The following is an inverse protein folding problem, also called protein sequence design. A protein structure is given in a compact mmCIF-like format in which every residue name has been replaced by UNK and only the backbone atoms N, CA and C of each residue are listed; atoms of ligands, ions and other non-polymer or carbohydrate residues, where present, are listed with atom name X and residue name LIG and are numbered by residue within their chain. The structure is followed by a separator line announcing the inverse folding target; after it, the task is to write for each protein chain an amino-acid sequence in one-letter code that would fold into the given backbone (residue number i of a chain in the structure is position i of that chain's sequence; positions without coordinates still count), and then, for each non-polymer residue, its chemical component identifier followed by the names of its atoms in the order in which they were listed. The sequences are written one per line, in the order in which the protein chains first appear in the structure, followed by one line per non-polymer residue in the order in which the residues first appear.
data_IF_219203806240
#
_entry.id   IF_219203806240
#
_cell.length_a   1.000
_cell.length_b   1.000
_cell.length_c   1.000
_cell.angle_alpha   90.00
_cell.angle_beta   90.00
_cell.angle_gamma   90.00
#
_symmetry.space_group_name_H-M   'P 1'
#
loop_
_entity.id
_entity.type
_entity.pdbx_description
1 polymer ?
#
# COMPACT_ATOMS: atom_id res chain seq x y z
N UNK A 1 -4.49 47.32 13.42
CA UNK A 1 -5.79 47.53 12.51
C UNK A 1 -4.60 48.02 10.97
N UNK A 2 -3.94 48.70 11.45
CA UNK A 2 -3.46 49.45 10.56
C UNK A 2 -2.61 49.39 9.33
N UNK A 3 -2.46 48.28 8.80
CA UNK A 3 -1.57 47.65 8.05
C UNK A 3 -3.12 47.18 7.40
N UNK A 4 -3.91 47.04 7.24
CA UNK A 4 -5.03 45.91 6.83
C UNK A 4 -5.81 47.05 6.22
N UNK A 5 -6.16 47.99 7.02
CA UNK A 5 -6.78 49.75 6.64
C UNK A 5 -6.07 50.17 5.54
N UNK A 6 -4.66 50.40 5.31
CA UNK A 6 -4.08 50.78 4.90
C UNK A 6 -3.99 49.90 2.96
N UNK A 7 -3.49 48.94 3.41
CA UNK A 7 -4.10 47.78 2.00
C UNK A 7 -4.94 48.27 1.09
N UNK A 8 -6.54 48.17 2.11
CA UNK A 8 -7.73 48.66 1.21
C UNK A 8 -7.94 49.61 1.04
N UNK A 9 -7.17 50.97 1.48
CA UNK A 9 -7.09 52.58 1.32
C UNK A 9 -6.09 52.39 -0.32
N UNK A 10 -5.11 51.61 -0.74
CA UNK A 10 -3.93 50.98 -1.22
C UNK A 10 -4.92 49.71 -3.17
N UNK A 11 -5.89 49.63 -2.62
CA UNK A 11 -6.31 48.61 -3.40
C UNK A 11 -7.68 49.65 -3.69
N UNK A 12 -8.23 50.84 -3.22
CA UNK A 12 -8.93 51.48 -3.89
C UNK A 12 -8.80 52.54 -4.53
N UNK A 13 -8.08 52.34 -6.11
CA UNK A 13 -8.24 53.13 -7.01
C UNK A 13 -9.52 52.41 -8.16
N UNK A 14 -9.66 54.43 -8.76
CA UNK A 14 -10.77 53.96 -9.67
C UNK A 14 -10.21 52.92 -10.76
N UNK A 15 -10.78 52.54 -11.65
CA UNK A 15 -11.14 51.50 -12.69
C UNK A 15 -9.99 50.56 -13.04
N UNK A 16 -9.93 50.31 -11.57
CA UNK A 16 -8.65 48.64 -11.48
C UNK A 16 -9.41 47.66 -10.59
N UNK A 17 -9.26 46.13 -10.99
CA UNK A 17 -9.04 44.90 -10.01
C UNK A 17 -8.76 44.46 -9.75
N UNK A 18 -7.99 44.22 -8.22
CA UNK A 18 -7.08 43.17 -8.37
C UNK A 18 -7.71 41.65 -7.86
N UNK A 19 -6.89 41.10 -8.35
CA UNK A 19 -7.07 39.39 -8.67
C UNK A 19 -6.25 39.14 -6.85
N UNK A 20 -6.57 38.56 -6.01
CA UNK A 20 -5.73 38.01 -4.94
C UNK A 20 -5.89 36.75 -5.16
N UNK A 21 -4.85 35.58 -4.85
CA UNK A 21 -4.99 34.04 -4.78
C UNK A 21 -4.47 33.98 -3.50
N UNK A 22 -4.99 33.71 -2.33
CA UNK A 22 -4.50 33.39 -1.03
C UNK A 22 -5.41 32.80 -0.73
N UNK A 23 -4.23 31.42 0.95
CA UNK A 23 -5.19 30.35 1.51
C UNK A 23 -5.71 30.94 2.55
N UNK A 24 -6.98 31.54 2.46
CA UNK A 24 -8.23 32.21 3.61
C UNK A 24 -7.63 31.48 5.33
N UNK A 25 -7.54 30.39 5.30
CA UNK A 25 -7.13 29.43 6.64
C UNK A 25 -5.73 30.46 6.78
N UNK A 26 -4.95 29.97 6.29
CA UNK A 26 -3.25 30.12 6.96
C UNK A 26 -3.40 32.04 6.61
N UNK A 27 -4.28 32.88 6.25
CA UNK A 27 -4.06 34.03 6.49
C UNK A 27 -4.85 34.39 7.42
N UNK A 28 -6.05 33.68 8.23
CA UNK A 28 -6.98 33.88 9.41
C UNK A 28 -6.03 33.32 10.21
N UNK A 29 -4.88 31.96 10.03
CA UNK A 29 -4.27 31.81 11.40
C UNK A 29 -2.73 32.68 11.83
N UNK A 30 -2.44 33.33 10.49
CA UNK A 30 -1.14 34.31 10.61
C UNK A 30 -1.87 35.86 11.80
N UNK A 31 -3.24 36.04 11.25
CA UNK A 31 -4.23 37.11 11.62
C UNK A 31 -3.97 36.64 13.59
N UNK A 32 -4.43 35.64 13.83
CA UNK A 32 -4.38 34.90 14.78
C UNK A 32 -3.56 35.09 16.23
N UNK A 33 -2.39 34.73 15.31
CA UNK A 33 -0.84 35.23 15.72
C UNK A 33 -0.99 36.87 16.32
N UNK A 34 -1.43 37.68 15.61
CA UNK A 34 -1.01 39.03 15.97
C UNK A 34 -2.02 39.59 16.32
N UNK A 35 -3.26 39.14 16.39
CA UNK A 35 -4.65 39.43 17.29
C UNK A 35 -5.63 38.52 17.98
N UNK A 36 -4.78 37.68 19.33
CA UNK A 36 -5.43 36.58 19.86
C UNK A 36 -6.54 37.03 20.21
N UNK A 37 -7.50 36.03 20.00
CA UNK A 37 -8.96 36.02 20.76
C UNK A 37 -8.58 36.45 22.39
N UNK A 38 -9.84 37.46 22.97
CA UNK A 38 -9.60 37.90 23.60
C UNK A 38 -10.82 36.71 24.87
N UNK A 39 -10.90 36.03 24.43
CA UNK A 39 -12.17 35.26 25.19
C UNK A 39 -11.48 33.53 25.36
N UNK A 40 -10.35 33.10 25.17
CA UNK A 40 -10.45 32.22 25.50
C UNK A 40 -10.03 32.22 27.04
N UNK A 41 -10.84 32.42 28.10
CA UNK A 41 -10.82 32.30 29.67
C UNK A 41 -12.08 31.00 30.12
N UNK A 42 -12.97 31.73 29.75
CA UNK A 42 -14.14 31.21 30.08
C UNK A 42 -15.17 31.32 28.97
N UNK A 43 -16.02 30.22 28.24
CA UNK A 43 -17.38 29.50 28.29
C UNK A 43 -17.41 28.87 27.61
N UNK A 44 -16.97 27.56 27.81
CA UNK A 44 -17.83 25.79 27.49
C UNK A 44 -19.08 26.00 27.86
N UNK A 45 -19.99 26.27 26.44
CA UNK A 45 -21.51 25.98 26.58
C UNK A 45 -22.06 26.55 25.52
N UNK A 46 -21.83 27.70 24.89
CA UNK A 46 -23.01 28.10 23.69
C UNK A 46 -22.56 28.84 22.51
N UNK A 47 -23.07 27.95 21.49
CA UNK A 47 -22.97 28.04 20.24
C UNK A 47 -22.11 27.90 18.95
N UNK A 48 -22.27 27.28 18.54
CA UNK A 48 -21.37 26.82 17.26
C UNK A 48 -21.18 27.53 16.00
N UNK A 49 -22.07 29.01 16.27
CA UNK A 49 -22.11 29.93 15.36
C UNK A 49 -21.08 31.07 15.60
N UNK A 50 -20.45 31.14 16.78
CA UNK A 50 -19.24 32.45 16.66
C UNK A 50 -18.26 32.26 15.10
N UNK A 51 -19.03 33.11 13.85
CA UNK A 51 -17.35 33.63 13.45
C UNK A 51 -16.41 33.82 13.52
N UNK A 52 -15.39 33.06 13.93
CA UNK A 52 -14.35 33.79 14.07
C UNK A 52 -13.49 35.36 13.74
N UNK A 53 -13.65 36.05 14.73
CA UNK A 53 -12.99 37.30 14.40
C UNK A 53 -11.79 37.82 13.59
N UNK A 54 -10.44 36.67 13.41
CA UNK A 54 -10.01 36.45 12.41
C UNK A 54 -10.33 35.87 10.79
N UNK A 55 -11.22 34.93 10.83
CA UNK A 55 -11.70 35.34 9.64
C UNK A 55 -13.00 36.19 8.62
N UNK A 56 -13.28 37.14 9.43
CA UNK A 56 -13.72 37.95 9.17
C UNK A 56 -12.81 39.57 8.43
N UNK A 57 -11.95 39.67 8.98
CA UNK A 57 -11.22 40.35 8.77
C UNK A 57 -10.91 40.29 7.18
N UNK A 58 -10.74 39.23 5.95
CA UNK A 58 -10.16 39.03 5.02
C UNK A 58 -11.77 39.68 4.39
N UNK A 59 -12.87 39.49 4.77
CA UNK A 59 -14.35 39.82 3.97
C UNK A 59 -13.92 41.67 4.33
N UNK A 60 -13.23 42.25 5.03
CA UNK A 60 -13.09 43.89 5.05
C UNK A 60 -12.30 44.33 3.66
N UNK A 61 -11.63 43.57 3.09
CA UNK A 61 -10.46 43.57 2.34
C UNK A 61 -11.23 43.03 0.79
N UNK A 62 -11.52 41.53 0.98
CA UNK A 62 -12.01 41.24 -0.75
C UNK A 62 -13.35 41.27 -1.26
N UNK A 63 -14.05 42.07 -1.75
CA UNK A 63 -14.99 42.19 -2.39
C UNK A 63 -15.64 40.96 -2.72
N UNK A 64 -15.16 39.94 -3.37
CA UNK A 64 -15.57 38.66 -4.12
C UNK A 64 -14.75 37.85 -3.50
N UNK A 65 -15.01 36.92 -3.33
CA UNK A 65 -14.83 35.43 -3.05
C UNK A 65 -14.95 34.43 -3.88
N UNK A 66 -14.17 33.86 -4.63
CA UNK A 66 -14.08 32.91 -5.83
C UNK A 66 -13.33 31.93 -5.10
N UNK A 67 -13.95 30.82 -4.42
CA UNK A 67 -12.72 29.36 -3.79
C UNK A 67 -13.05 28.48 -5.23
N UNK A 68 -11.92 28.28 -5.14
CA UNK A 68 -11.38 27.13 -6.03
C UNK A 68 -12.11 25.32 -5.50
N UNK A 69 -12.87 25.57 -6.58
CA UNK A 69 -13.52 24.18 -6.31
C UNK A 69 -12.80 22.35 -6.46
N UNK A 70 -12.52 21.99 -5.64
CA UNK A 70 -12.31 21.09 -5.64
C UNK A 70 -12.46 19.75 -6.90
N UNK A 71 -11.56 19.02 -7.49
CA UNK A 71 -11.71 18.49 -8.74
C UNK A 71 -13.29 17.18 -8.42
N UNK A 72 -13.86 17.25 -9.46
CA UNK A 72 -15.15 15.68 -9.19
C UNK A 72 -14.44 15.00 -9.39
N UNK A 73 -14.44 13.12 -9.53
CA UNK A 73 -14.57 12.43 -9.46
C UNK A 73 -14.02 12.17 -10.56
N UNK A 74 -14.64 12.32 -11.77
CA UNK A 74 -14.58 12.48 -13.20
C UNK A 74 -13.05 13.47 -13.49
N UNK A 75 -13.21 14.57 -12.79
CA UNK A 75 -11.73 15.27 -13.20
C UNK A 75 -10.63 14.77 -12.07
N UNK A 76 -10.89 14.26 -11.49
CA UNK A 76 -9.51 13.46 -10.77
C UNK A 76 -9.31 12.75 -11.64
N UNK A 77 -9.73 11.68 -12.25
CA UNK A 77 -9.71 10.65 -13.12
C UNK A 77 -8.90 11.62 -14.32
N UNK A 78 -9.62 12.31 -15.36
CA UNK A 78 -8.77 13.21 -15.85
C UNK A 78 -7.59 13.82 -15.91
N UNK A 79 -7.23 14.19 -14.53
CA UNK A 79 -6.07 14.85 -14.14
C UNK A 79 -4.74 13.69 -13.64
N UNK A 80 -5.21 12.73 -13.00
CA UNK A 80 -4.14 11.59 -13.13
C UNK A 80 -3.92 10.90 -14.79
N UNK A 81 -4.69 10.96 -15.51
CA UNK A 81 -4.33 10.58 -17.30
C UNK A 81 -3.14 11.75 -17.59
N UNK A 82 -3.98 12.84 -17.55
CA UNK A 82 -2.79 14.33 -18.22
C UNK A 82 -1.93 14.06 -17.38
N UNK A 83 -1.61 13.83 -15.78
CA UNK A 83 -0.33 14.50 -15.35
C UNK A 83 0.37 12.74 -15.83
N UNK A 84 0.22 11.80 -15.98
CA UNK A 84 0.72 10.46 -16.68
C UNK A 84 1.60 10.81 -17.89
N UNK A 85 0.46 11.52 -18.61
CA UNK A 85 0.76 11.84 -20.07
C UNK A 85 1.79 12.98 -20.41
N UNK A 86 1.72 14.04 -19.43
CA UNK A 86 2.80 15.33 -18.95
C UNK A 86 3.91 14.68 -19.23
N UNK A 87 4.56 13.65 -18.70
CA UNK A 87 6.11 12.96 -18.66
C UNK A 87 6.32 12.50 -19.95
N UNK A 88 5.67 11.81 -20.64
CA UNK A 88 6.03 11.09 -21.90
C UNK A 88 5.45 12.46 -22.97
N UNK A 89 4.49 13.11 -22.98
CA UNK A 89 4.47 13.76 -24.41
C UNK A 89 5.08 15.45 -23.89
N UNK A 90 5.20 16.01 -25.00
CA UNK A 90 5.45 17.30 -25.33
C UNK A 90 4.09 18.61 -24.48
N UNK A 91 4.25 20.00 -24.22
CA UNK A 91 2.86 20.71 -23.75
C UNK A 91 2.12 20.50 -25.72
N UNK A 92 2.64 20.64 -26.65
CA UNK A 92 2.13 20.55 -27.85
C UNK A 92 1.12 19.11 -27.86
N UNK A 93 1.73 18.17 -28.04
CA UNK A 93 1.09 16.99 -27.92
C UNK A 93 -0.05 16.60 -26.88
N UNK A 94 -0.37 17.50 -25.81
CA UNK A 94 -0.62 17.31 -24.50
C UNK A 94 -1.78 18.10 -24.86
N UNK A 95 -1.79 19.11 -25.66
CA UNK A 95 -2.54 19.93 -25.60
C UNK A 95 -4.22 19.02 -26.22
N UNK A 96 -4.55 18.41 -27.71
CA UNK A 96 -5.29 17.50 -27.97
C UNK A 96 -6.44 17.29 -26.45
N UNK A 97 -5.06 16.17 -25.65
CA UNK A 97 -5.95 15.37 -25.16
C UNK A 97 -6.63 16.46 -23.41
N UNK A 98 -6.15 17.75 -23.59
CA UNK A 98 -6.71 18.75 -22.66
C UNK A 98 -8.14 18.45 -22.81
N UNK A 99 -7.86 19.22 -24.54
CA UNK A 99 -9.47 19.80 -24.91
C UNK A 99 -10.19 18.42 -25.09
N UNK A 100 -9.91 17.64 -25.71
CA UNK A 100 -10.64 16.28 -25.60
C UNK A 100 -11.37 16.16 -23.90
N UNK A 101 -10.76 15.96 -23.23
CA UNK A 101 -10.88 15.88 -21.51
C UNK A 101 -12.07 17.11 -21.67
N UNK A 102 -11.88 18.25 -21.71
CA UNK A 102 -12.79 19.12 -21.65
C UNK A 102 -14.23 19.26 -22.54
N UNK A 103 -14.25 18.95 -23.51
CA UNK A 103 -15.67 18.10 -24.44
C UNK A 103 -16.11 17.41 -23.50
N UNK A 104 -15.59 15.95 -23.14
CA UNK A 104 -15.93 14.71 -22.66
C UNK A 104 -16.95 14.96 -21.01
N UNK A 105 -16.30 16.08 -20.13
CA UNK A 105 -16.85 16.96 -19.27
C UNK A 105 -17.71 17.60 -19.53
N UNK A 106 -18.23 18.67 -20.41
CA UNK A 106 -19.41 19.07 -21.06
C UNK A 106 -20.38 18.48 -21.28
N UNK A 107 -20.01 16.98 -22.61
CA UNK A 107 -21.42 16.48 -23.04
C UNK A 107 -21.33 14.79 -21.70
N UNK A 108 -20.86 14.89 -20.76
CA UNK A 108 -21.24 13.42 -19.65
C UNK A 108 -20.60 12.73 -20.37
N UNK A 109 -19.68 12.71 -20.90
CA UNK A 109 -18.81 11.51 -21.82
C UNK A 109 -18.09 10.58 -20.72
N UNK A 110 -17.65 9.27 -21.33
CA UNK A 110 -16.87 8.40 -20.64
C UNK A 110 -15.17 9.11 -20.67
N UNK A 111 -15.05 8.65 -20.01
CA UNK A 111 -13.06 9.11 -19.90
C UNK A 111 -12.34 8.12 -21.14
N UNK A 112 -12.96 6.75 -20.96
CA UNK A 112 -12.71 5.39 -21.79
C UNK A 112 -12.30 6.24 -23.19
N UNK A 113 -13.36 7.02 -23.45
CA UNK A 113 -13.59 7.82 -25.11
C UNK A 113 -12.56 8.65 -25.37
N UNK A 114 -11.06 8.80 -24.48
CA UNK A 114 -10.31 9.59 -24.64
C UNK A 114 -9.41 9.47 -26.15
N UNK A 115 -9.23 7.96 -25.90
CA UNK A 115 -7.78 6.99 -27.18
C UNK A 115 -8.57 7.67 -28.49
N UNK A 116 -10.09 7.46 -28.26
CA UNK A 116 -10.61 7.39 -29.79
C UNK A 116 -10.93 8.82 -29.85
N UNK A 117 -10.72 9.61 -29.07
CA UNK A 117 -11.00 10.84 -29.35
C UNK A 117 -10.07 12.02 -29.67
N UNK A 118 -8.89 11.45 -29.55
CA UNK A 118 -7.17 12.01 -30.08
C UNK A 118 -6.41 11.00 -31.09
N UNK A 119 -6.54 10.79 -32.12
CA UNK A 119 -6.28 9.62 -32.83
C UNK A 119 -4.70 9.68 -32.72
N UNK A 120 -4.06 9.15 -31.56
CA UNK A 120 -2.75 8.86 -30.96
C UNK A 120 -2.32 7.94 -30.44
N UNK A 121 -0.99 7.52 -29.86
CA UNK A 121 -0.55 6.82 -28.81
C UNK A 121 -1.24 5.90 -27.60
N UNK A 122 -1.08 4.93 -27.83
CA UNK A 122 -1.82 3.79 -26.88
C UNK A 122 -1.66 4.67 -25.56
N UNK A 123 -2.88 4.94 -24.46
CA UNK A 123 -3.04 5.20 -23.35
C UNK A 123 -3.74 4.29 -22.18
N UNK A 124 -3.49 3.30 -22.62
CA UNK A 124 -4.30 2.47 -22.16
C UNK A 124 -4.22 1.70 -20.68
N UNK A 125 -2.55 2.04 -20.67
CA UNK A 125 -1.99 1.82 -19.29
C UNK A 125 -2.14 3.27 -18.33
N UNK A 126 -1.86 4.16 -18.78
CA UNK A 126 -2.69 5.45 -17.86
C UNK A 126 -3.97 5.84 -17.64
N UNK A 127 -4.77 4.85 -18.46
CA UNK A 127 -6.36 5.20 -18.33
C UNK A 127 -6.97 4.17 -16.95
N UNK A 128 -6.17 3.02 -17.38
CA UNK A 128 -5.85 1.65 -16.20
C UNK A 128 -5.34 1.98 -15.07
N UNK A 129 -4.42 2.97 -15.26
CA UNK A 129 -3.98 3.21 -13.35
C UNK A 129 -4.42 4.24 -12.63
N UNK A 130 -5.36 5.35 -13.89
CA UNK A 130 -6.48 6.45 -12.96
C UNK A 130 -7.54 5.65 -12.67
N UNK A 131 -8.06 4.79 -13.50
CA UNK A 131 -9.50 4.21 -13.04
C UNK A 131 -9.22 3.47 -11.12
N UNK A 132 -8.03 2.57 -11.69
CA UNK A 132 -7.78 2.04 -10.09
C UNK A 132 -7.66 2.83 -9.18
N UNK A 133 -6.87 4.20 -9.44
CA UNK A 133 -6.37 5.19 -8.20
C UNK A 133 -7.09 6.25 -7.45
N UNK A 134 -8.49 6.39 -8.80
CA UNK A 134 -9.17 7.40 -8.62
C UNK A 134 -9.98 7.20 -6.94
N UNK A 135 -10.65 6.00 -6.97
CA UNK A 135 -11.74 5.83 -5.88
C UNK A 135 -10.85 6.41 -4.99
N UNK A 136 -9.67 5.65 -4.40
CA UNK A 136 -8.50 6.07 -3.62
C UNK A 136 -8.42 7.50 -2.80
N UNK A 137 -7.80 7.87 -4.40
CA UNK A 137 -7.36 9.02 -3.96
C UNK A 137 -8.41 10.89 -3.57
N UNK A 138 -9.46 10.46 -4.68
CA UNK A 138 -10.87 11.12 -4.71
C UNK A 138 -11.31 11.12 -3.01
N UNK A 139 -11.38 10.07 -2.51
CA UNK A 139 -12.14 9.91 -1.13
C UNK A 139 -11.34 10.41 0.01
N UNK A 140 -9.94 10.02 -0.31
CA UNK A 140 -9.13 10.99 0.78
C UNK A 140 -8.24 11.95 0.79
N UNK A 141 -8.20 12.45 -0.75
CA UNK A 141 -7.83 13.51 -0.72
C UNK A 141 -8.69 14.68 -1.15
N UNK A 142 -9.94 14.27 -1.17
CA UNK A 142 -10.86 15.25 -1.59
C UNK A 142 -10.85 16.17 -2.65
N UNK A 143 -10.58 15.14 -3.98
CA UNK A 143 -10.03 16.33 -5.07
C UNK A 143 -9.10 17.35 -5.00
N UNK A 144 -8.40 17.57 -4.41
CA UNK A 144 -7.00 18.32 -4.43
C UNK A 144 -6.05 17.84 -4.99
N UNK A 145 -6.09 18.79 -6.01
CA UNK A 145 -5.08 18.75 -7.34
C UNK A 145 -3.44 18.73 -6.85
N UNK A 146 -3.17 19.52 -5.81
CA UNK A 146 -1.86 19.76 -5.13
C UNK A 146 -1.55 18.50 -4.21
N UNK A 147 -2.94 17.76 -4.12
CA UNK A 147 -2.29 16.89 -3.01
C UNK A 147 -1.78 15.44 -3.57
N UNK A 148 -2.99 15.56 -4.52
CA UNK A 148 -2.95 14.64 -5.67
C UNK A 148 -1.52 14.49 -6.46
N UNK A 149 -1.16 15.68 -7.39
CA UNK A 149 0.44 15.91 -7.56
C UNK A 149 2.07 15.38 -6.89
N UNK A 150 1.29 16.07 -5.42
CA UNK A 150 2.48 15.56 -4.35
C UNK A 150 2.44 14.28 -3.93
N UNK A 151 1.13 13.26 -4.38
CA UNK A 151 1.31 11.56 -4.07
C UNK A 151 2.33 11.12 -5.05
N UNK A 152 1.84 11.50 -6.35
CA UNK A 152 2.29 10.69 -7.42
C UNK A 152 3.71 11.18 -7.79
N UNK A 153 4.15 12.70 -6.74
CA UNK A 153 5.76 12.70 -7.20
C UNK A 153 6.79 11.74 -6.02
N UNK A 154 5.20 11.82 -4.55
CA UNK A 154 6.49 10.93 -3.94
C UNK A 154 6.01 9.31 -4.14
N UNK A 155 5.38 8.64 -5.15
CA UNK A 155 4.98 7.32 -5.57
C UNK A 155 6.39 7.61 -6.10
N UNK A 156 6.68 7.95 -7.50
CA UNK A 156 7.96 7.98 -8.20
C UNK A 156 9.30 7.66 -7.05
N UNK A 157 9.30 8.58 -6.37
CA UNK A 157 10.69 8.57 -5.84
C UNK A 157 10.50 7.82 -5.13
N UNK A 158 10.01 7.09 -4.39
CA UNK A 158 9.66 5.49 -3.91
C UNK A 158 9.97 4.40 -4.29
N UNK A 159 9.39 4.62 -5.88
CA UNK A 159 9.72 3.33 -6.63
C UNK A 159 11.06 3.31 -7.53
N UNK A 160 11.75 4.86 -7.59
CA UNK A 160 13.25 4.66 -7.58
C UNK A 160 13.87 4.40 -6.84
N UNK A 161 13.30 4.72 -5.11
CA UNK A 161 14.08 3.91 -3.92
C UNK A 161 14.23 2.42 -3.98
N UNK A 162 13.15 1.99 -4.08
CA UNK A 162 13.04 0.56 -4.38
C UNK A 162 13.44 -0.09 -5.47
N UNK A 163 13.44 0.35 -6.50
CA UNK A 163 14.58 -0.21 -7.94
C UNK A 163 16.12 -0.24 -7.62
N UNK A 164 16.24 1.04 -7.14
CA UNK A 164 17.78 0.63 -6.44
C UNK A 164 18.17 -0.03 -5.25
N UNK A 165 17.25 -0.92 -4.70
CA UNK A 165 17.17 -1.68 -3.37
C UNK A 165 17.20 -2.80 -4.24
N UNK A 166 16.78 -3.29 -5.34
CA UNK A 166 16.37 -4.78 -6.11
C UNK A 166 15.06 -4.92 -5.42
N UNK A 167 13.80 -4.46 -5.34
CA UNK A 167 12.40 -4.18 -5.03
C UNK A 167 12.06 -4.00 -6.05
N UNK A 168 11.41 -4.90 -6.44
CA UNK A 168 10.58 -5.07 -7.84
C UNK A 168 9.31 -5.48 -7.12
N UNK A 169 8.64 -4.15 -7.15
CA UNK A 169 7.06 -4.36 -7.25
C UNK A 169 6.70 -3.51 -8.14
N UNK A 170 5.22 -3.69 -8.63
CA UNK A 170 4.51 -3.06 -9.85
C UNK A 170 3.96 -1.45 -9.12
N UNK A 171 3.95 -0.35 -9.79
CA UNK A 171 3.74 0.47 -9.55
C UNK A 171 2.52 0.90 -8.70
N UNK A 172 1.31 -0.04 -8.91
CA UNK A 172 0.03 -0.23 -8.21
C UNK A 172 0.23 -0.84 -6.75
N UNK A 173 0.97 -1.52 -7.07
CA UNK A 173 1.02 -2.17 -5.73
C UNK A 173 2.05 -1.17 -4.72
N UNK A 174 2.93 -0.43 -5.09
CA UNK A 174 3.45 1.00 -4.15
C UNK A 174 2.76 1.69 -3.65
N UNK A 175 1.28 2.08 -5.03
CA UNK A 175 0.65 3.25 -5.00
C UNK A 175 -0.70 2.78 -3.71
N UNK A 176 -1.31 1.41 -3.78
CA UNK A 176 -1.99 0.85 -2.78
C UNK A 176 -0.93 0.89 -1.53
N UNK A 177 0.02 0.57 -1.43
CA UNK A 177 0.37 0.62 -0.15
C UNK A 177 0.96 1.70 0.56
N UNK A 178 1.11 2.61 -0.24
CA UNK A 178 1.29 4.12 0.22
C UNK A 178 0.09 5.23 0.65
N UNK A 179 -0.96 4.41 0.06
CA UNK A 179 -2.42 4.98 0.76
C UNK A 179 -2.43 4.60 1.93
N UNK A 180 -2.52 3.25 2.11
CA UNK A 180 -2.51 2.70 3.50
C UNK A 180 -1.71 3.29 4.51
N UNK A 181 -0.27 3.80 4.33
CA UNK A 181 0.96 4.88 4.77
C UNK A 181 0.27 5.65 5.06
N UNK A 182 0.44 6.99 3.59
CA UNK A 182 -0.04 8.34 4.56
C UNK A 182 -1.75 8.30 5.14
N UNK A 183 -2.56 8.08 4.40
CA UNK A 183 -3.80 8.25 4.92
C UNK A 183 -4.60 7.21 5.71
N UNK A 184 -4.16 6.34 6.12
CA UNK A 184 -4.47 4.98 7.65
C UNK A 184 -3.43 4.87 8.23
N UNK A 185 -2.68 5.52 8.88
CA UNK A 185 -1.80 5.26 10.04
C UNK A 185 -1.72 4.46 11.04
N UNK A 186 -3.35 4.25 11.47
CA UNK A 186 -3.16 2.92 12.34
C UNK A 186 -3.38 1.69 11.82
N UNK A 187 -3.98 1.74 10.73
CA UNK A 187 -4.36 0.64 9.97
C UNK A 187 -3.03 0.16 9.45
N UNK A 188 -1.95 1.05 8.74
CA UNK A 188 -0.51 0.67 8.63
C UNK A 188 -0.10 0.08 10.11
N UNK A 189 0.49 0.80 10.77
CA UNK A 189 0.90 0.26 12.33
C UNK A 189 0.08 -1.19 12.22
N UNK A 190 -0.73 -1.39 12.34
CA UNK A 190 -1.61 -2.99 12.40
C UNK A 190 -1.03 -3.73 11.33
N UNK A 191 -1.00 -3.70 9.90
CA UNK A 191 0.07 -4.16 9.21
C UNK A 191 1.54 -4.49 9.03
N UNK A 192 2.05 -3.64 9.45
CA UNK A 192 3.46 -3.45 10.49
C UNK A 192 3.57 -4.47 11.52
N UNK A 193 2.93 -4.33 12.43
CA UNK A 193 2.20 -5.72 13.47
C UNK A 193 2.33 -6.82 13.28
N UNK A 194 1.54 -6.88 11.59
CA UNK A 194 1.00 -8.47 11.32
C UNK A 194 2.89 -8.84 10.09
N UNK A 195 3.55 -7.93 10.19
CA UNK A 195 4.72 -8.04 9.84
C UNK A 195 5.37 -8.70 10.42
N UNK A 196 5.70 -7.80 11.91
CA UNK A 196 6.27 -8.29 13.33
C UNK A 196 6.32 -9.37 13.76
N UNK A 197 4.98 -9.86 13.45
CA UNK A 197 4.60 -11.09 14.16
C UNK A 197 4.91 -12.56 13.19
N UNK A 198 5.08 -12.20 11.81
CA UNK A 198 5.18 -12.98 10.61
C UNK A 198 4.04 -13.59 10.20
N UNK A 199 2.43 -13.09 10.29
CA UNK A 199 1.25 -13.02 10.12
C UNK A 199 0.60 -12.55 8.93
N UNK A 200 1.56 -11.65 8.26
CA UNK A 200 0.95 -10.73 7.36
C UNK A 200 0.08 -11.86 6.32
N UNK A 201 0.78 -12.54 5.70
CA UNK A 201 0.30 -12.98 4.52
C UNK A 201 -1.46 -13.46 4.53
N UNK A 202 -1.41 -14.46 5.77
CA UNK A 202 -2.20 -14.81 6.51
C UNK A 202 -3.82 -13.94 6.77
N UNK A 203 -3.05 -12.66 7.59
CA UNK A 203 -4.33 -11.84 7.68
C UNK A 203 -4.36 -11.40 6.67
N UNK A 204 -3.71 -11.10 5.22
CA UNK A 204 -4.30 -10.14 4.19
C UNK A 204 -4.90 -11.08 3.33
N UNK A 205 -4.72 -12.69 3.26
CA UNK A 205 -5.49 -13.50 2.90
C UNK A 205 -7.14 -13.36 3.50
N UNK A 206 -6.91 -13.60 4.52
CA UNK A 206 -8.34 -13.34 5.28
C UNK A 206 -9.11 -12.16 5.18
N UNK A 207 -8.25 -10.98 5.24
CA UNK A 207 -8.90 -9.57 4.51
C UNK A 207 -9.53 -9.57 3.33
N UNK A 208 -9.15 -9.77 2.91
CA UNK A 208 -9.27 -10.02 0.82
C UNK A 208 -10.26 -10.70 1.08
N UNK A 209 -10.36 -11.84 1.43
CA UNK A 209 -12.06 -13.02 1.43
C UNK A 209 -12.89 -12.31 2.12
N UNK A 210 -13.08 -11.46 2.85
CA UNK A 210 -13.94 -10.72 3.81
C UNK A 210 -14.31 -9.48 2.66
N UNK A 211 -12.94 -9.04 2.05
CA UNK A 211 -13.41 -7.47 1.41
C UNK A 211 -14.65 -7.95 -0.03
N UNK A 212 -14.51 -9.37 -0.37
CA UNK A 212 -14.87 -9.96 -1.47
C UNK A 212 -14.09 -9.51 -2.91
N UNK A 213 -14.18 -9.87 -3.81
CA UNK A 213 -13.63 -10.23 -5.25
C UNK A 213 -13.67 -8.76 -5.46
N UNK A 214 -12.20 -7.99 -6.19
CA UNK A 214 -11.73 -6.41 -5.86
C UNK A 214 -12.89 -6.08 -7.19
N UNK A 215 -13.64 -5.21 -6.51
CA UNK A 215 -14.97 -4.74 -7.31
C UNK A 215 -14.01 -3.85 -8.53
N UNK A 216 -13.47 -4.12 -9.35
CA UNK A 216 -13.45 -3.14 -10.74
C UNK A 216 -15.31 -2.57 -10.90
N UNK A 217 -15.48 -1.07 -10.35
CA UNK A 217 -16.46 -0.72 -10.64
C UNK A 217 -17.02 -0.82 -12.12
N UNK A 218 -18.27 -1.59 -12.15
CA UNK A 218 -19.10 -2.03 -13.87
C UNK A 218 -19.49 -0.78 -13.76
N UNK A 219 -19.05 0.02 -14.90
CA UNK A 219 -19.78 0.71 -16.03
C UNK A 219 -21.57 0.95 -16.03
N UNK A 220 -21.63 1.20 -14.70
CA UNK A 220 -23.07 1.50 -14.55
C UNK A 220 -24.01 2.21 -15.51
N UNK A 221 -24.11 1.54 -16.71
CA UNK A 221 -25.26 1.53 -17.59
C UNK A 221 -26.58 2.07 -17.06
N UNK A 222 -27.23 3.22 -17.14
CA UNK A 222 -28.24 3.84 -16.36
C UNK A 222 -29.33 3.20 -17.01
N UNK A 223 -30.24 1.88 -16.44
CA UNK A 223 -31.04 1.80 -16.22
C UNK A 223 -32.01 1.94 -15.31
N UNK A 224 -33.01 2.46 -14.29
CA UNK A 224 -33.96 2.53 -13.67
C UNK A 224 -34.11 1.09 -12.69
N UNK A 225 -34.48 1.01 -11.81
CA UNK A 225 -34.04 0.09 -10.24
C UNK A 225 -34.74 0.73 -9.00
N UNK A 226 -35.71 0.82 -8.68
CA UNK A 226 -36.17 2.03 -7.64
C UNK A 226 -35.90 1.30 -6.22
N UNK A 227 -36.15 2.55 -4.87
CA UNK A 227 -35.45 2.55 -4.06
C UNK A 227 -35.97 1.32 -2.68
N UNK A 228 -34.88 0.47 -2.65
CA UNK A 228 -34.98 -0.35 -1.76
C UNK A 228 -34.93 0.44 -0.09
N UNK A 229 -35.77 0.60 1.04
CA UNK A 229 -35.65 0.78 1.89
C UNK A 229 -34.40 1.17 2.82
N UNK A 230 -33.41 2.09 2.80
CA UNK A 230 -32.68 2.47 3.95
C UNK A 230 -33.35 2.18 5.54
N UNK A 231 -32.30 1.22 5.77
CA UNK A 231 -32.63 0.69 7.07
C UNK A 231 -31.32 1.82 7.51
N UNK A 232 -31.64 2.71 8.66
CA UNK A 232 -30.54 3.76 9.19
C UNK A 232 -29.60 2.84 10.62
N UNK A 233 -28.56 2.96 9.66
CA UNK A 233 -27.64 2.28 10.38
C UNK A 233 -26.96 3.21 11.16
N UNK A 234 -26.68 3.76 12.54
CA UNK A 234 -26.37 4.33 13.55
C UNK A 234 -24.93 4.71 12.57
N UNK A 235 -24.68 6.32 12.71
CA UNK A 235 -23.57 6.56 12.60
C UNK A 235 -22.40 6.07 12.88
N UNK A 236 -21.70 4.97 13.77
CA UNK A 236 -20.22 4.50 14.53
C UNK A 236 -19.48 5.26 13.71
N UNK A 237 -18.49 5.81 14.13
CA UNK A 237 -17.08 6.04 13.44
C UNK A 237 -16.16 5.25 12.69
N UNK A 238 -16.28 4.89 11.88
CA UNK A 238 -15.54 3.71 11.24
C UNK A 238 -14.14 3.57 11.83
N UNK A 239 -14.13 2.24 12.20
CA UNK A 239 -13.12 1.62 12.79
C UNK A 239 -12.05 1.48 11.93
N UNK A 240 -10.60 1.23 12.49
CA UNK A 240 -9.28 1.32 11.70
C UNK A 240 -9.78 0.23 11.03
N UNK A 241 -10.17 -0.87 11.23
CA UNK A 241 -10.67 -2.01 10.76
C UNK A 241 -11.62 -2.39 9.60
N UNK A 242 -12.50 -1.63 9.64
CA UNK A 242 -13.45 -0.72 8.72
C UNK A 242 -12.86 -0.26 7.02
N UNK A 243 -11.99 0.62 7.63
CA UNK A 243 -11.09 0.95 6.54
C UNK A 243 -10.26 0.55 6.63
N UNK A 244 -9.75 -0.71 6.89
CA UNK A 244 -8.80 -1.81 5.88
C UNK A 244 -9.64 -2.86 5.06
N UNK A 245 -10.79 -2.70 5.28
CA UNK A 245 -11.25 -3.64 4.25
C UNK A 245 -12.07 -2.88 2.96
N UNK A 246 -11.96 -1.60 3.63
CA UNK A 246 -12.57 -0.92 2.36
C UNK A 246 -10.87 -0.77 1.56
N UNK A 247 -10.01 -0.65 2.25
CA UNK A 247 -8.93 -0.50 1.56
C UNK A 247 -8.24 -1.86 0.69
N UNK A 248 -8.69 -2.98 1.47
CA UNK A 248 -8.67 -4.25 0.82
C UNK A 248 -9.26 -4.54 -0.38
N UNK A 249 -10.40 -3.88 -0.73
CA UNK A 249 -11.27 -4.20 -1.85
C UNK A 249 -11.03 -3.51 -3.42
N UNK A 250 -9.48 -2.86 -2.95
CA UNK A 250 -8.92 -1.60 -4.09
C UNK A 250 -8.32 -2.85 -4.37
N UNK A 251 -7.67 -2.87 -6.48
CA UNK A 251 -7.31 -3.38 -6.88
C UNK A 251 -5.84 -3.07 -7.29
N UNK A 252 -4.92 -3.49 -6.57
CA UNK A 252 -4.09 -5.33 -7.36
C UNK A 252 -4.24 -5.88 -5.66
N UNK A 253 -4.62 -7.23 -6.39
CA UNK A 253 -4.55 -7.87 -4.79
C UNK A 253 -2.85 -8.66 -4.63
N UNK A 254 -2.74 -8.35 -3.11
CA UNK A 254 -1.58 -8.69 -2.41
C UNK A 254 -1.41 -9.89 -1.97
N UNK A 255 -2.08 -10.76 -1.50
CA UNK A 255 -1.66 -11.61 -1.17
C UNK A 255 -0.55 -12.84 -1.80
N UNK A 256 -0.10 -12.79 -2.74
CA UNK A 256 0.45 -13.70 -3.33
C UNK A 256 1.90 -13.08 -3.49
N UNK A 257 1.78 -11.55 -3.42
CA UNK A 257 3.27 -10.71 -3.49
C UNK A 257 4.27 -10.61 -2.54
N UNK A 258 5.39 -10.99 -2.52
CA UNK A 258 6.30 -10.70 -1.30
C UNK A 258 6.49 -9.09 -1.10
N UNK A 259 5.59 -8.24 0.25
CA UNK A 259 5.83 -6.88 -0.16
C UNK A 259 6.68 -7.24 1.59
N UNK A 260 7.30 -8.03 2.15
CA UNK A 260 7.98 -7.53 3.14
C UNK A 260 9.09 -6.48 3.13
N UNK A 261 9.90 -6.78 1.92
CA UNK A 261 11.09 -5.92 1.46
C UNK A 261 10.77 -4.32 1.21
N UNK A 262 9.33 -4.07 0.72
CA UNK A 262 8.86 -2.69 0.42
C UNK A 262 8.25 -1.65 2.12
N UNK A 263 7.93 -2.87 2.64
CA UNK A 263 7.48 -2.69 4.15
C UNK A 263 8.42 -2.36 4.94
N UNK A 264 9.42 -3.00 5.27
CA UNK A 264 10.52 -2.14 5.45
C UNK A 264 11.38 -1.24 5.26
N UNK A 265 11.41 -0.97 3.78
CA UNK A 265 11.74 0.07 3.51
C UNK A 265 10.25 1.32 3.89
N UNK A 266 9.02 1.38 3.83
CA UNK A 266 8.16 2.13 4.03
C UNK A 266 8.04 2.34 5.43
N UNK A 267 8.01 1.62 6.74
CA UNK A 267 8.56 1.79 7.50
C UNK A 267 9.66 1.91 8.36
N UNK A 268 10.69 2.66 7.77
CA UNK A 268 12.20 3.12 7.66
C UNK A 268 11.70 4.65 6.91
N UNK A 269 10.70 5.08 6.22
CA UNK A 269 9.91 6.31 6.02
C UNK A 269 9.24 6.92 6.91
N UNK A 270 8.46 6.08 7.63
CA UNK A 270 7.80 6.65 9.02
C UNK A 270 8.20 6.59 10.49
N UNK A 271 9.82 6.48 9.85
CA UNK A 271 10.91 6.54 11.26
C UNK A 271 10.32 5.11 12.03
N UNK A 272 9.01 4.11 11.97
CA UNK A 272 9.13 2.96 12.52
C UNK A 272 10.05 2.23 12.94
N UNK A 273 10.31 1.67 14.08
CA UNK A 273 11.36 0.55 13.44
C UNK A 273 10.73 -0.61 13.80
N UNK A 274 10.62 -2.06 12.86
CA UNK A 274 10.19 -2.90 12.65
C UNK A 274 11.53 -4.16 13.31
N UNK A 275 10.91 -4.49 14.23
CA UNK A 275 11.46 -5.50 15.34
C UNK A 275 10.79 -6.80 15.15
N UNK A 276 10.84 -7.95 14.52
CA UNK A 276 10.35 -9.05 14.66
C UNK A 276 10.46 -9.72 16.41
N UNK A 277 9.38 -9.84 16.64
CA UNK A 277 8.23 -10.39 17.56
C UNK A 277 7.38 -11.72 17.66
N UNK A 278 7.96 -12.00 16.62
CA UNK A 278 7.37 -13.42 15.97
C UNK A 278 8.00 -14.16 17.14
N UNK A 279 9.16 -14.36 17.99
CA UNK A 279 10.33 -15.00 18.72
C UNK A 279 10.35 -14.25 19.78
N UNK A 280 10.83 -15.35 21.21
CA UNK A 280 11.63 -14.60 22.11
C UNK A 280 12.73 -14.10 21.56
N UNK A 281 13.35 -13.33 22.55
CA UNK A 281 14.72 -12.88 22.36
C UNK A 281 15.26 -13.63 21.66
N UNK A 282 16.16 -14.92 22.81
CA UNK A 282 16.86 -15.88 22.77
C UNK A 282 16.88 -16.87 20.96
N UNK A 283 15.63 -16.77 21.06
CA UNK A 283 15.75 -17.67 19.68
C UNK A 283 15.66 -16.90 18.18
N UNK A 284 15.50 -15.68 18.35
CA UNK A 284 15.79 -14.46 17.40
C UNK A 284 17.22 -14.80 16.44
N UNK A 285 18.49 -14.92 17.50
CA UNK A 285 19.50 -15.09 16.71
C UNK A 285 19.39 -16.38 16.32
N UNK A 286 18.98 -17.25 16.87
CA UNK A 286 18.98 -18.64 16.17
C UNK A 286 18.56 -18.66 14.82
N UNK A 287 17.36 -17.78 14.79
CA UNK A 287 16.63 -17.78 13.93
C UNK A 287 17.18 -17.41 12.57
N UNK A 288 18.14 -16.39 12.99
CA UNK A 288 18.73 -14.92 11.79
C UNK A 288 19.70 -15.79 11.27
N UNK A 289 20.31 -16.63 12.27
CA UNK A 289 21.54 -17.40 12.02
C UNK A 289 21.28 -18.32 10.29
N UNK A 290 20.40 -19.04 11.18
CA UNK A 290 20.04 -20.17 10.37
C UNK A 290 18.82 -19.90 9.12
N UNK A 291 18.43 -18.80 8.78
CA UNK A 291 18.04 -17.92 8.04
C UNK A 291 19.05 -17.07 6.86
N UNK A 292 20.49 -17.02 7.47
CA UNK A 292 21.63 -16.23 6.80
C UNK A 292 21.62 -16.59 5.73
N UNK A 293 21.65 -15.91 4.55
CA UNK A 293 22.25 -16.01 3.55
C UNK A 293 23.87 -16.46 3.36
N UNK A 294 24.64 -16.09 4.13
CA UNK A 294 26.32 -16.61 5.17
C UNK A 294 26.17 -17.80 5.15
N UNK A 295 26.67 -18.56 5.14
CA UNK A 295 27.32 -20.11 5.27
C UNK A 295 27.83 -19.79 6.67
N UNK A 296 28.71 -19.40 7.05
CA UNK A 296 29.45 -18.74 8.23
C UNK A 296 28.53 -18.72 9.44
N UNK A 297 27.49 -18.12 8.99
CA UNK A 297 26.48 -17.62 10.00
C UNK A 297 25.86 -18.93 10.50
N UNK A 298 25.09 -19.66 9.31
CA UNK A 298 24.41 -20.87 9.47
C UNK A 298 25.10 -21.67 10.46
N UNK A 299 26.51 -21.85 10.19
CA UNK A 299 27.26 -22.99 11.05
C UNK A 299 27.76 -22.79 12.25
N UNK A 300 27.50 -21.53 12.93
CA UNK A 300 27.64 -20.77 14.01
C UNK A 300 26.28 -21.35 14.90
N UNK A 301 25.09 -21.49 14.46
CA UNK A 301 24.33 -22.67 15.09
C UNK A 301 24.76 -24.41 14.83
N UNK A 302 25.41 -24.50 15.76
CA UNK A 302 25.93 -26.37 16.16
C UNK A 302 24.64 -27.01 16.75
N UNK A 303 24.77 -28.27 16.38
CA UNK A 303 23.42 -29.38 16.84
C UNK A 303 23.46 -29.42 17.75
N UNK A 304 25.30 -28.96 19.09
CA UNK A 304 24.73 -28.52 20.07
C UNK A 304 23.66 -27.55 20.67
N UNK A 305 23.47 -26.86 20.35
CA UNK A 305 23.30 -25.78 20.47
C UNK A 305 21.42 -25.53 20.09
N UNK A 306 21.42 -26.59 19.15
CA UNK A 306 19.83 -27.19 18.88
C UNK A 306 19.73 -28.14 19.65
N UNK A 307 20.38 -29.57 19.99
CA UNK A 307 20.32 -30.20 21.14
C UNK A 307 19.93 -29.41 22.85
N UNK A 308 20.18 -28.41 23.00
CA UNK A 308 20.01 -27.85 24.32
C UNK A 308 18.47 -26.64 24.22
N UNK A 309 17.61 -26.68 23.26
CA UNK A 309 16.59 -26.18 23.20
C UNK A 309 15.21 -26.98 23.87
N UNK A 310 14.68 -26.60 24.76
CA UNK A 310 13.57 -27.00 25.20
C UNK A 310 12.54 -27.77 23.83
N UNK A 311 11.61 -28.26 24.15
CA UNK A 311 10.52 -29.20 22.98
C UNK A 311 9.73 -27.92 22.66
N UNK A 312 9.34 -27.25 23.50
CA UNK A 312 8.58 -26.42 22.82
C UNK A 312 9.07 -25.22 22.42
N UNK A 313 10.92 -24.94 22.58
CA UNK A 313 11.07 -24.00 21.70
C UNK A 313 11.84 -24.45 20.38
N UNK A 314 11.80 -25.60 20.77
CA UNK A 314 11.98 -26.19 18.85
C UNK A 314 10.94 -26.36 18.31
N UNK A 315 9.66 -25.88 18.76
CA UNK A 315 8.30 -26.12 18.38
C UNK A 315 8.43 -24.64 17.68
N UNK A 316 8.48 -23.64 18.57
CA UNK A 316 8.06 -22.29 18.19
C UNK A 316 9.47 -22.02 17.40
N UNK A 317 10.23 -21.95 17.17
CA UNK A 317 11.56 -21.90 16.22
C UNK A 317 10.91 -23.00 14.88
N UNK A 318 10.56 -24.14 14.82
CA UNK A 318 10.06 -24.54 13.54
C UNK A 318 9.25 -23.96 12.97
N UNK A 319 7.70 -23.57 13.71
CA UNK A 319 6.79 -22.92 13.27
C UNK A 319 7.08 -21.33 12.92
N UNK A 320 8.42 -20.90 13.13
CA UNK A 320 8.37 -20.04 12.95
C UNK A 320 9.51 -19.77 11.20
N UNK A 321 10.05 -21.03 11.60
CA UNK A 321 10.86 -20.61 10.02
C UNK A 321 9.88 -21.54 8.95
N UNK A 322 9.08 -22.27 9.41
CA UNK A 322 8.13 -22.47 7.94
C UNK A 322 6.85 -21.76 7.78
N UNK A 323 7.09 -20.37 8.15
CA UNK A 323 6.17 -18.99 8.43
C UNK A 323 7.34 -18.41 7.51
N UNK A 324 8.44 -18.21 7.58
CA UNK A 324 9.19 -17.19 7.24
C UNK A 324 10.05 -18.05 5.83
N UNK A 325 10.07 -19.24 5.58
CA UNK A 325 9.83 -19.99 3.76
C UNK A 325 8.82 -19.79 3.28
N UNK A 326 7.70 -19.51 3.98
CA UNK A 326 6.10 -19.39 2.70
C UNK A 326 6.33 -18.01 2.53
N UNK A 327 6.62 -17.14 3.37
CA UNK A 327 6.71 -15.97 2.84
C UNK A 327 7.40 -14.94 2.44
N UNK A 328 8.94 -15.34 2.43
CA UNK A 328 9.75 -14.83 2.12
C UNK A 328 10.19 -16.29 1.21
N UNK A 329 9.91 -16.35 -0.40
CA UNK A 329 11.24 -16.96 -0.92
C UNK A 329 12.23 -17.35 -1.49
N UNK A 330 13.16 -15.73 -1.01
CA UNK A 330 14.49 -15.66 -1.31
C UNK A 330 15.31 -16.96 0.04
N UNK A 331 14.78 -17.05 1.32
CA UNK A 331 14.65 -17.62 2.63
C UNK A 331 14.32 -18.88 2.29
N UNK A 332 13.15 -19.82 1.63
CA UNK A 332 12.74 -20.75 1.98
C UNK A 332 13.84 -22.23 1.70
N UNK A 333 14.60 -22.09 0.82
CA UNK A 333 15.89 -23.47 1.31
C UNK A 333 16.55 -23.21 2.76
N UNK A 334 16.89 -21.76 2.95
CA UNK A 334 17.16 -22.20 4.30
C UNK A 334 16.49 -22.36 5.32
N UNK A 335 15.46 -21.74 5.35
CA UNK A 335 14.25 -22.01 6.54
C UNK A 335 14.12 -23.73 6.58
N UNK A 336 13.70 -24.26 5.47
CA UNK A 336 13.44 -25.78 5.24
C UNK A 336 14.86 -26.73 5.78
N UNK A 337 15.89 -26.39 5.49
CA UNK A 337 16.84 -26.87 6.21
C UNK A 337 17.04 -26.76 7.56
N UNK A 338 17.04 -25.28 7.60
CA UNK A 338 16.31 -24.97 9.31
C UNK A 338 15.62 -26.39 10.28
N UNK A 339 14.27 -25.98 9.62
CA UNK A 339 13.27 -27.09 10.26
C UNK A 339 13.74 -28.81 9.97
N UNK A 340 14.62 -28.99 8.86
CA UNK A 340 15.23 -30.41 8.86
C UNK A 340 15.94 -30.88 9.99
N UNK A 341 16.93 -30.08 9.87
CA UNK A 341 17.95 -29.79 11.30
C UNK A 341 17.08 -30.02 12.69
N UNK A 342 16.21 -29.26 12.97
CA UNK A 342 15.44 -29.68 13.90
C UNK A 342 14.80 -30.52 14.72
N UNK A 343 14.16 -30.87 13.17
CA UNK A 343 13.34 -32.30 13.83
C UNK A 343 13.84 -33.87 13.78
N UNK A 344 15.50 -33.49 13.35
CA UNK A 344 16.29 -34.60 13.30
C UNK A 344 17.24 -34.32 14.70
N UNK A 345 16.79 -33.29 15.85
CA UNK A 345 17.12 -33.53 16.85
C UNK A 345 16.18 -33.70 17.92
N UNK A 346 15.07 -33.84 17.33
CA UNK A 346 13.66 -33.73 18.17
C UNK A 346 12.41 -34.47 17.20
N UNK A 347 12.75 -35.72 17.26
CA UNK A 347 11.94 -36.50 16.51
C UNK A 347 9.73 -36.38 17.12
N UNK A 348 9.52 -35.97 18.03
CA UNK A 348 8.08 -36.09 18.27
C UNK A 348 7.75 -34.29 17.67
N UNK A 349 8.26 -33.85 16.74
CA UNK A 349 7.99 -32.27 16.14
C UNK A 349 7.81 -32.73 14.29
N UNK A 350 8.30 -33.85 14.10
CA UNK A 350 8.26 -34.34 13.03
C UNK A 350 7.07 -34.03 11.97
N UNK A 351 5.82 -34.20 13.03
CA UNK A 351 4.55 -34.28 12.45
C UNK A 351 4.10 -33.23 11.77
N UNK A 352 4.50 -32.45 12.83
CA UNK A 352 3.92 -31.34 12.81
C UNK A 352 4.82 -30.14 11.64
N UNK A 353 5.89 -30.37 12.06
CA UNK A 353 7.12 -30.13 10.83
C UNK A 353 6.38 -30.44 9.24
N UNK A 354 6.07 -31.66 9.02
CA UNK A 354 5.51 -31.87 7.79
C UNK A 354 3.76 -30.88 7.43
N UNK A 355 2.98 -30.95 8.48
CA UNK A 355 1.76 -30.07 8.33
C UNK A 355 2.18 -28.57 8.07
N UNK A 356 2.96 -27.92 8.77
CA UNK A 356 3.88 -26.85 8.33
C UNK A 356 3.65 -26.65 6.94
N UNK A 357 4.86 -27.54 6.13
CA UNK A 357 5.46 -27.28 5.31
C UNK A 357 4.41 -27.58 3.88
N UNK A 358 3.40 -28.43 4.25
CA UNK A 358 2.12 -28.90 3.50
C UNK A 358 1.69 -27.38 3.25
N UNK A 359 1.49 -26.07 4.24
CA UNK A 359 0.70 -24.56 3.62
C UNK A 359 1.08 -23.98 3.09
N UNK A 360 2.59 -25.01 2.41
CA UNK A 360 3.02 -23.83 1.35
C UNK A 360 2.41 -24.36 -0.32
N UNK A 361 1.83 -23.61 -1.16
CA UNK A 361 1.27 -24.00 -2.34
C UNK A 361 2.38 -24.65 -2.79
N UNK A 362 2.10 -25.96 -4.02
CA UNK A 362 3.07 -26.31 -4.45
C UNK A 362 3.41 -25.65 -5.75
N UNK A 363 2.90 -24.82 -6.32
CA UNK A 363 3.30 -23.55 -7.25
C UNK A 363 4.61 -22.58 -7.25
N UNK A 364 4.82 -22.58 -5.60
CA UNK A 364 5.70 -21.92 -5.00
C UNK A 364 6.89 -22.20 -4.23
N UNK A 365 7.34 -23.54 -4.35
CA UNK A 365 8.11 -24.77 -3.83
C UNK A 365 9.56 -24.59 -4.61
N UNK A 366 10.62 -23.78 -4.59
CA UNK A 366 12.02 -23.65 -4.53
C UNK A 366 12.07 -25.51 -5.41
N UNK A 367 13.22 -25.53 -6.37
CA UNK A 367 13.37 -26.95 -6.50
C UNK A 367 14.58 -27.59 -5.55
N UNK A 368 15.12 -26.85 -5.29
CA UNK A 368 16.13 -26.98 -4.23
C UNK A 368 15.86 -27.07 -2.99
N UNK A 369 14.54 -26.41 -2.62
CA UNK A 369 13.75 -27.00 -1.30
C UNK A 369 13.23 -28.76 -1.34
N UNK A 370 12.62 -28.98 -2.38
CA UNK A 370 12.55 -30.54 -3.03
C UNK A 370 13.28 -31.21 -2.68
N UNK A 371 14.20 -31.31 -2.93
CA UNK A 371 15.71 -31.82 -2.54
C UNK A 371 16.01 -32.11 -1.14
N UNK A 372 16.14 -30.68 -0.38
CA UNK A 372 16.40 -31.03 1.08
C UNK A 372 15.75 -31.95 1.79
N UNK A 373 14.31 -32.00 1.76
CA UNK A 373 13.42 -32.62 2.54
C UNK A 373 13.77 -34.09 2.84
N UNK A 374 14.31 -34.96 3.62
CA UNK A 374 14.22 -36.10 3.90
C UNK A 374 12.84 -37.20 3.73
N UNK A 375 12.97 -38.01 3.38
CA UNK A 375 11.69 -38.79 3.02
C UNK A 375 11.00 -39.34 4.17
N UNK A 376 11.50 -38.97 5.51
CA UNK A 376 10.77 -39.09 6.94
C UNK A 376 9.62 -38.19 6.56
N UNK A 377 10.39 -36.79 6.92
CA UNK A 377 9.79 -35.66 6.50
C UNK A 377 9.10 -35.23 5.45
N UNK A 378 8.72 -36.06 4.61
CA UNK A 378 8.20 -35.99 3.65
C UNK A 378 6.61 -36.01 3.80
N UNK A 379 5.58 -34.88 3.46
CA UNK A 379 4.28 -35.22 3.02
C UNK A 379 4.41 -36.30 2.32
N UNK A 380 2.57 -36.92 2.73
CA UNK A 380 2.82 -38.24 1.68
C UNK A 380 3.11 -37.53 -0.20
N UNK A 381 3.49 -38.47 -0.68
CA UNK A 381 4.45 -37.31 -2.05
C UNK A 381 3.20 -37.18 -2.67
N UNK A 382 1.88 -37.36 -2.70
CA UNK A 382 1.11 -37.53 -3.49
C UNK A 382 0.72 -35.72 -3.41
N UNK A 383 0.53 -34.78 -2.68
CA UNK A 383 0.39 -33.67 -2.47
C UNK A 383 1.42 -32.33 -3.20
N UNK A 384 2.60 -33.02 -3.48
CA UNK A 384 3.48 -31.94 -4.08
C UNK A 384 3.81 -32.38 -5.83
N UNK A 385 3.47 -33.28 -5.88
CA UNK A 385 3.47 -34.07 -7.38
C UNK A 385 2.30 -34.02 -8.45
N UNK A 386 1.14 -32.95 -7.65
CA UNK A 386 0.15 -32.86 -8.78
C UNK A 386 0.15 -31.95 -9.45
N UNK A 387 1.47 -30.98 -8.73
CA UNK A 387 1.74 -29.06 -9.88
C UNK A 387 2.38 -29.36 -10.37
N UNK A 388 3.31 -30.07 -10.66
CA UNK A 388 4.54 -30.00 -11.52
C UNK A 388 4.34 -29.93 -13.15
N UNK A 389 4.01 -29.31 -13.70
CA UNK A 389 4.23 -29.24 -14.91
C UNK A 389 5.49 -28.88 -15.44
N UNK A 390 6.82 -29.31 -15.14
CA UNK A 390 7.99 -29.04 -15.50
C UNK A 390 8.93 -30.14 -15.75
N UNK A 391 10.18 -29.81 -16.40
CA UNK A 391 11.06 -31.73 -16.73
C UNK A 391 11.40 -31.92 -15.58
N UNK A 392 11.19 -33.18 -15.82
CA UNK A 392 12.03 -34.16 -14.73
C UNK A 392 13.64 -33.92 -14.73
N UNK A 393 14.76 -33.77 -13.90
CA UNK A 393 15.98 -34.15 -14.14
C UNK A 393 15.82 -35.71 -13.77
N UNK A 394 16.24 -36.40 -14.64
CA UNK A 394 16.50 -37.95 -14.69
C UNK A 394 17.72 -38.06 -14.37
N UNK A 395 17.82 -38.51 -12.29
CA UNK A 395 18.86 -39.23 -11.95
C UNK A 395 19.53 -40.42 -12.78
N UNK A 396 20.13 -40.25 -13.57
CA UNK A 396 20.84 -41.84 -14.44
C UNK A 396 21.98 -41.89 -14.12
N UNK A 397 22.36 -42.80 -13.09
CA UNK A 397 23.73 -43.08 -12.67
C UNK A 397 24.73 -43.62 -14.03
N UNK A 398 26.03 -43.08 -14.07
CA UNK A 398 27.22 -44.21 -13.69
C UNK A 398 28.14 -43.05 -14.83
N UNK A 399 29.03 -42.41 -14.38
CA UNK A 399 30.61 -42.02 -14.77
C UNK A 399 30.33 -41.27 -15.96
N UNK A 400 30.99 -40.25 -15.87
CA UNK A 400 31.36 -39.50 -17.02
C UNK A 400 31.18 -37.50 -17.08
N UNK A 401 31.89 -36.41 -17.34
CA UNK A 401 31.86 -35.85 -17.38
C UNK A 401 30.59 -34.91 -18.51
N UNK A 402 30.69 -33.72 -17.70
CA UNK A 402 29.22 -33.04 -18.26
C UNK A 402 29.52 -32.00 -19.45
N UNK A 403 29.16 -32.06 -20.73
CA UNK A 403 29.00 -31.30 -21.79
C UNK A 403 27.73 -31.05 -21.75
N UNK A 404 27.38 -29.30 -21.37
CA UNK A 404 26.29 -28.81 -21.94
C UNK A 404 25.36 -28.59 -23.32
N UNK A 405 24.26 -28.70 -23.20
CA UNK A 405 23.29 -28.07 -24.49
C UNK A 405 22.26 -27.42 -24.15
#
# INVERSE_FOLDING_TARGET
MDTLETIRLFLAVPKMAFVVAADEHRVADALRVRFPDPGNGQQAGHERYAEEPASLYLHKIVQTTVPLPTLSRFDTEAFLVLLQLSQRLSDQDLTPYIDACVRLRREKGLLDNLAAAVNGNDISAELAFASRMTPILYEKLHGSPRRIKRFLNDLRVRQSIADHRGIVLEPEIVAKLMVLEKLLPDAFTTVLGWLARGELRSRLTKLEAAAGPPTTPPCRRASDEEPASVSEEQETEPTAFDELIRWAKLPPGLATVDLAPYLYLAAAFSGEQLLDTGLPGRLRDIAANLLSTVRLDQRRVTDADIAALGEDDALSLIEYLARAGRDRPAEQTAAVRGVVRITTAYPPTTERAARLLQSVPASELEPATILTVPAATQPSAASWNTGTSTPRPTRTGSSGPWRWR
#
